data_IF_646557136203
#
_entry.id   IF_646557136203
#
_cell.length_a   1.000
_cell.length_b   1.000
_cell.length_c   1.000
_cell.angle_alpha   90.00
_cell.angle_beta   90.00
_cell.angle_gamma   90.00
#
_symmetry.space_group_name_H-M   'P 1'
#
loop_
_entity.id
_entity.type
_entity.pdbx_description
1 polymer ?
#
# COMPACT_ATOMS: atom_id res chain seq x y z
N UNK A 1 12.26 -36.73 -26.21
CA UNK A 1 11.54 -36.15 -25.27
C UNK A 1 11.67 -36.37 -23.77
N UNK A 2 11.70 -37.56 -23.71
CA UNK A 2 11.47 -38.25 -22.01
C UNK A 2 12.36 -37.19 -21.01
N UNK A 3 13.32 -37.11 -21.56
CA UNK A 3 14.45 -36.01 -20.02
C UNK A 3 14.23 -34.80 -19.59
N UNK A 4 12.91 -34.08 -20.57
CA UNK A 4 12.31 -32.85 -19.98
C UNK A 4 11.06 -32.77 -19.04
N UNK A 5 10.54 -34.00 -19.33
CA UNK A 5 9.42 -33.97 -17.83
C UNK A 5 9.87 -34.94 -16.90
N UNK A 6 11.24 -35.46 -16.11
CA UNK A 6 11.44 -35.87 -15.12
C UNK A 6 12.17 -34.49 -14.17
N UNK A 7 12.57 -33.27 -15.08
CA UNK A 7 12.64 -32.25 -14.37
C UNK A 7 12.03 -31.35 -13.91
N UNK A 8 10.72 -31.71 -13.90
CA UNK A 8 9.39 -31.14 -13.10
C UNK A 8 8.69 -31.92 -12.27
N UNK A 9 8.79 -32.83 -12.78
CA UNK A 9 7.65 -34.22 -12.03
C UNK A 9 8.01 -34.61 -10.52
N UNK A 10 9.53 -35.20 -10.48
CA UNK A 10 10.53 -35.49 -9.27
C UNK A 10 10.10 -34.33 -7.77
N UNK A 11 10.10 -33.22 -8.13
CA UNK A 11 10.40 -32.37 -7.03
C UNK A 11 8.65 -32.52 -6.76
N UNK A 12 7.77 -32.29 -7.64
CA UNK A 12 6.08 -32.31 -7.20
C UNK A 12 5.82 -33.75 -6.52
N UNK A 13 6.03 -34.59 -6.91
CA UNK A 13 6.12 -36.25 -6.42
C UNK A 13 6.21 -36.38 -4.46
N UNK A 14 7.51 -35.75 -4.62
CA UNK A 14 8.30 -35.63 -3.44
C UNK A 14 7.74 -35.02 -2.18
N UNK A 15 6.81 -33.99 -2.65
CA UNK A 15 6.28 -32.63 -1.85
C UNK A 15 5.04 -33.62 -1.42
N UNK A 16 4.24 -34.19 -2.69
CA UNK A 16 2.40 -34.77 -2.25
C UNK A 16 3.13 -36.35 -0.85
N UNK A 17 4.51 -36.83 -1.17
CA UNK A 17 4.33 -37.46 0.25
C UNK A 17 4.32 -37.16 1.33
N UNK A 18 5.27 -36.39 1.75
CA UNK A 18 5.82 -35.76 2.65
C UNK A 18 4.21 -35.09 4.01
N UNK A 19 3.54 -34.03 2.63
CA UNK A 19 2.40 -33.48 2.85
C UNK A 19 1.61 -34.36 4.02
N UNK A 20 1.17 -35.71 2.73
CA UNK A 20 0.22 -37.00 3.00
C UNK A 20 0.55 -37.63 4.72
N UNK A 21 2.11 -37.50 4.52
CA UNK A 21 2.67 -38.38 6.28
C UNK A 21 2.66 -37.50 6.77
N UNK A 22 2.71 -36.34 7.36
CA UNK A 22 2.05 -35.29 8.33
C UNK A 22 0.59 -35.30 8.63
N UNK A 23 -0.19 -34.90 7.10
CA UNK A 23 -1.43 -35.02 7.37
C UNK A 23 -2.57 -36.89 8.35
N UNK A 24 -1.24 -37.80 8.16
CA UNK A 24 -1.62 -38.72 8.31
C UNK A 24 -1.86 -38.66 10.25
N UNK A 25 -1.16 -38.36 11.14
CA UNK A 25 -0.81 -38.32 12.24
C UNK A 25 -1.86 -37.17 13.28
N UNK A 26 -3.30 -37.97 13.53
CA UNK A 26 -4.12 -37.29 14.33
C UNK A 26 -3.68 -36.96 15.92
N UNK A 27 -3.36 -35.91 16.25
CA UNK A 27 -4.16 -35.13 17.61
C UNK A 27 -3.92 -34.03 17.61
N UNK A 28 -5.32 -33.27 17.86
CA UNK A 28 -5.68 -31.82 17.86
C UNK A 28 -4.81 -31.40 19.42
N UNK A 29 -3.65 -30.41 18.63
CA UNK A 29 -3.66 -29.28 18.92
C UNK A 29 -2.62 -28.29 18.94
N UNK A 30 -2.53 -27.75 18.18
CA UNK A 30 -1.28 -26.43 17.87
C UNK A 30 -0.44 -27.15 16.76
N UNK A 31 -0.38 -27.33 15.35
CA UNK A 31 0.85 -26.34 14.44
C UNK A 31 1.48 -25.57 14.53
N UNK A 32 2.41 -25.95 15.95
CA UNK A 32 3.56 -25.17 16.24
C UNK A 32 4.02 -24.02 15.20
N UNK A 33 3.89 -22.74 15.59
CA UNK A 33 4.72 -22.02 14.28
C UNK A 33 5.98 -22.20 13.67
N UNK A 34 6.68 -23.12 13.78
CA UNK A 34 7.98 -23.59 13.27
C UNK A 34 7.64 -24.28 11.80
N UNK A 35 5.84 -25.04 11.95
CA UNK A 35 5.72 -25.96 10.52
C UNK A 35 5.34 -25.10 9.51
N UNK A 36 4.29 -23.91 9.99
CA UNK A 36 3.51 -22.77 9.28
C UNK A 36 5.41 -22.00 8.48
N UNK A 37 5.66 -21.88 9.41
CA UNK A 37 7.20 -21.06 8.89
C UNK A 37 7.95 -21.38 7.74
N UNK A 38 7.86 -23.35 7.77
CA UNK A 38 8.87 -23.24 6.77
C UNK A 38 8.13 -23.91 5.41
N UNK A 39 6.33 -23.55 5.79
CA UNK A 39 5.50 -23.85 4.61
C UNK A 39 5.39 -22.15 3.98
N UNK A 40 5.69 -21.06 4.51
CA UNK A 40 5.34 -19.98 3.90
C UNK A 40 6.77 -19.16 3.55
N UNK A 41 8.38 -19.75 3.81
CA UNK A 41 9.93 -19.90 3.41
C UNK A 41 9.79 -20.42 2.00
N UNK A 42 8.63 -21.45 1.95
CA UNK A 42 8.62 -22.59 1.02
C UNK A 42 7.96 -21.95 -0.51
N UNK A 43 6.53 -21.28 0.30
CA UNK A 43 5.50 -20.25 -0.52
C UNK A 43 6.74 -18.85 -0.97
N UNK A 44 7.32 -18.60 -0.16
CA UNK A 44 8.17 -17.07 -0.78
C UNK A 44 9.46 -17.41 -1.19
N UNK A 45 10.04 -18.77 -1.68
CA UNK A 45 10.74 -19.03 -2.20
C UNK A 45 9.91 -19.11 -3.71
N UNK A 46 8.57 -19.47 -4.21
CA UNK A 46 7.98 -19.89 -5.07
C UNK A 46 7.90 -18.96 -6.14
N UNK A 47 7.37 -17.52 -5.10
CA UNK A 47 7.16 -15.86 -5.39
C UNK A 47 8.19 -15.18 -6.14
N UNK A 48 10.01 -15.48 -5.48
CA UNK A 48 11.21 -15.19 -5.92
C UNK A 48 11.43 -16.05 -6.83
N UNK A 49 10.83 -16.90 -7.35
CA UNK A 49 11.23 -17.68 -8.48
C UNK A 49 10.26 -17.10 -10.04
N UNK A 50 9.61 -16.17 -9.74
CA UNK A 50 8.58 -15.98 -10.57
C UNK A 50 8.78 -14.28 -11.10
N UNK A 51 9.88 -13.74 -10.58
CA UNK A 51 10.31 -12.44 -10.83
C UNK A 51 11.66 -12.36 -12.01
N UNK A 52 11.36 -11.54 -12.64
CA UNK A 52 12.09 -10.94 -13.80
C UNK A 52 13.50 -10.68 -13.22
N UNK A 53 14.73 -11.15 -14.02
CA UNK A 53 15.78 -10.26 -14.27
C UNK A 53 16.20 -8.92 -14.16
N UNK A 54 15.73 -8.66 -14.64
CA UNK A 54 15.62 -7.24 -15.03
C UNK A 54 14.47 -5.95 -14.12
N UNK A 55 14.10 -6.99 -12.71
CA UNK A 55 13.08 -5.87 -11.82
C UNK A 55 13.72 -6.97 -10.80
N UNK A 56 13.55 -5.79 -9.76
CA UNK A 56 13.96 -6.36 -8.05
C UNK A 56 12.48 -5.49 -7.25
N UNK A 57 11.75 -6.45 -6.51
CA UNK A 57 10.48 -6.11 -5.51
C UNK A 57 12.03 -5.32 -4.51
N UNK A 58 11.29 -4.42 -3.89
CA UNK A 58 12.01 -3.72 -2.68
C UNK A 58 10.97 -3.70 -1.67
N UNK A 59 9.72 -2.44 -1.53
CA UNK A 59 8.81 -2.65 -0.60
C UNK A 59 8.02 -1.98 -1.33
N UNK A 60 6.60 -2.55 -0.24
CA UNK A 60 5.64 -2.06 0.05
C UNK A 60 5.00 -1.04 1.27
N UNK A 61 4.45 -0.01 1.47
CA UNK A 61 4.59 0.68 2.62
C UNK A 61 3.40 1.57 2.06
N UNK A 62 2.01 2.00 3.51
CA UNK A 62 1.59 2.99 3.47
C UNK A 62 1.03 3.64 4.59
N UNK A 63 0.25 4.95 4.64
CA UNK A 63 0.05 6.27 5.23
C UNK A 63 -1.27 6.06 5.91
N UNK A 64 -1.62 6.59 6.46
CA UNK A 64 -3.30 7.09 6.90
C UNK A 64 -3.69 5.50 7.50
N UNK A 65 -4.89 5.74 7.47
CA UNK A 65 -6.07 3.93 8.10
C UNK A 65 -6.21 3.52 6.75
N UNK A 66 -5.62 1.96 6.74
CA UNK A 66 -6.26 1.30 5.75
C UNK A 66 -6.55 -0.21 6.70
N UNK A 67 -7.32 -0.36 6.21
CA UNK A 67 -7.86 -2.21 6.73
C UNK A 67 -7.85 -3.06 5.88
N UNK A 68 -7.02 -4.14 6.36
CA UNK A 68 -6.71 -5.70 6.00
C UNK A 68 -8.49 -6.06 5.57
N UNK A 69 -8.60 -6.61 4.32
CA UNK A 69 -9.98 -7.23 4.34
C UNK A 69 -9.83 -8.89 3.03
N UNK A 70 -10.87 -9.12 2.53
CA UNK A 70 -10.87 -10.60 1.91
C UNK A 70 -12.44 -10.49 1.40
N UNK A 71 -13.45 -9.66 1.81
CA UNK A 71 -14.94 -9.78 2.06
C UNK A 71 -15.60 -9.77 -0.07
N UNK A 72 -14.52 -8.77 -0.64
CA UNK A 72 -15.07 -9.18 -2.42
C UNK A 72 -14.04 -9.67 -2.83
N UNK A 73 -14.47 -10.09 -4.39
CA UNK A 73 -13.81 -11.39 -4.76
C UNK A 73 -12.90 -10.20 -6.23
N UNK A 74 -11.69 -10.64 -6.30
CA UNK A 74 -10.95 -9.95 -7.45
C UNK A 74 -9.71 -9.79 -7.12
N UNK A 75 -9.36 -9.94 -5.71
CA UNK A 75 -7.61 -9.59 -5.44
C UNK A 75 -6.84 -10.37 -5.73
N UNK A 76 -5.81 -10.07 -5.98
CA UNK A 76 -4.78 -11.24 -5.82
C UNK A 76 -3.83 -12.00 -4.49
N UNK A 77 -3.38 -12.83 -4.50
CA UNK A 77 -3.05 -13.33 -3.35
C UNK A 77 -4.21 -13.28 -2.06
N UNK A 78 -4.00 -13.25 -0.99
CA UNK A 78 -4.61 -13.59 0.02
C UNK A 78 -6.20 -12.63 0.77
N UNK A 79 -5.46 -11.66 0.81
CA UNK A 79 -6.42 -10.25 0.60
C UNK A 79 -5.80 -8.90 0.15
N UNK A 80 -6.21 -7.78 0.27
CA UNK A 80 -6.16 -6.85 -0.02
C UNK A 80 -6.03 -5.37 1.15
N UNK A 81 -5.83 -4.46 1.01
CA UNK A 81 -6.28 -3.38 2.06
C UNK A 81 -6.87 -2.23 1.59
N UNK A 82 -8.08 -1.44 1.76
CA UNK A 82 -8.84 -0.82 1.96
C UNK A 82 -8.87 0.49 2.90
N UNK A 83 -9.19 1.73 2.20
CA UNK A 83 -9.29 2.72 2.72
C UNK A 83 -10.02 3.54 2.20
N UNK A 84 -11.25 4.01 2.92
CA UNK A 84 -12.20 5.00 2.88
C UNK A 84 -12.21 6.17 1.90
N UNK A 85 -13.29 6.78 1.23
CA UNK A 85 -12.89 7.88 0.56
C UNK A 85 -12.43 9.01 1.60
N UNK A 86 -11.71 10.06 0.86
CA UNK A 86 -11.38 11.02 2.00
C UNK A 86 -10.62 12.03 0.42
N UNK A 87 -9.81 13.18 0.99
CA UNK A 87 -8.46 14.08 -0.16
C UNK A 87 -7.53 13.85 0.32
N UNK A 88 -6.89 12.53 0.21
CA UNK A 88 -5.68 11.65 -0.21
C UNK A 88 -4.68 12.14 1.29
N UNK A 89 -4.89 11.85 2.46
CA UNK A 89 -4.45 11.83 3.75
C UNK A 89 -4.16 10.13 4.19
N UNK A 90 -4.36 9.28 3.21
CA UNK A 90 -4.28 7.84 2.99
C UNK A 90 -3.57 7.59 1.68
N UNK A 91 -2.54 6.34 1.75
CA UNK A 91 -2.14 6.68 0.65
C UNK A 91 -0.88 5.04 1.01
N UNK A 92 -1.32 4.08 -0.62
CA UNK A 92 -0.80 2.92 -0.51
C UNK A 92 0.42 2.73 -1.42
N UNK A 93 1.94 2.62 -1.36
CA UNK A 93 2.69 2.36 -2.33
C UNK A 93 3.79 0.99 -2.43
N UNK A 94 3.69 0.83 -3.97
CA UNK A 94 4.58 0.22 -4.28
C UNK A 94 5.94 0.15 -4.62
N UNK A 95 7.11 0.10 -4.12
CA UNK A 95 8.07 0.20 -4.81
C UNK A 95 9.31 -0.70 -5.27
N UNK A 96 10.02 -0.35 -6.29
CA UNK A 96 10.58 -1.79 -7.08
C UNK A 96 11.74 -1.18 -7.81
N UNK A 97 12.96 -1.70 -7.86
CA UNK A 97 13.94 -0.79 -8.78
C UNK A 97 14.14 -1.60 -10.13
N UNK A 98 14.73 -0.83 -11.30
CA UNK A 98 14.93 -1.40 -12.47
C UNK A 98 16.35 -2.04 -12.80
N UNK A 99 16.52 -3.50 -13.37
CA UNK A 99 17.70 -3.52 -13.08
C UNK A 99 18.25 -4.00 -14.76
N UNK A 100 17.29 -3.42 -15.52
CA UNK A 100 18.10 -3.44 -17.22
C UNK A 100 17.16 -2.25 -17.17
N UNK A 101 17.69 -1.38 -18.30
CA UNK A 101 17.25 -0.10 -18.70
C UNK A 101 15.82 -0.81 -20.20
N UNK A 102 14.74 0.13 -20.44
CA UNK A 102 13.70 -0.70 -21.04
C UNK A 102 12.43 -0.56 -20.91
N UNK A 103 11.79 -0.66 -21.83
CA UNK A 103 10.12 -0.42 -21.65
C UNK A 103 9.32 -1.52 -20.81
N UNK A 104 8.27 -1.06 -20.20
CA UNK A 104 7.74 -1.62 -19.09
C UNK A 104 6.26 -0.93 -18.99
N UNK A 105 5.42 -2.11 -19.00
CA UNK A 105 3.66 -2.08 -18.94
C UNK A 105 3.18 -2.20 -17.16
N UNK A 106 2.81 -1.49 -17.09
CA UNK A 106 2.51 -1.18 -15.77
C UNK A 106 0.82 -1.73 -15.83
N UNK A 107 0.63 -2.90 -14.59
CA UNK A 107 -0.93 -3.12 -14.26
C UNK A 107 -1.51 -2.93 -12.94
N UNK A 108 -2.73 -2.33 -12.69
CA UNK A 108 -2.89 -2.72 -11.43
C UNK A 108 -4.38 -4.27 -11.64
N UNK A 109 -4.39 -4.69 -10.34
CA UNK A 109 -5.57 -5.34 -9.81
C UNK A 109 -6.30 -5.37 -8.44
N UNK A 110 -7.08 -5.45 -8.46
CA UNK A 110 -8.28 -5.01 -7.19
C UNK A 110 -9.26 -6.06 -7.21
N UNK A 111 -9.77 -6.24 -5.76
CA UNK A 111 -11.67 -6.39 -5.62
C UNK A 111 -12.03 -5.50 -5.81
N UNK A 112 -13.51 -5.56 -7.17
CA UNK A 112 -14.49 -4.51 -7.44
C UNK A 112 -15.84 -4.70 -7.01
N UNK A 113 -16.02 -3.68 -6.30
CA UNK A 113 -17.84 -3.93 -5.85
C UNK A 113 -18.09 -2.35 -6.34
N UNK A 114 -19.31 -1.99 -6.04
CA UNK A 114 -20.06 -0.94 -6.42
C UNK A 114 -19.98 0.40 -5.61
N UNK A 115 -19.43 0.26 -4.42
CA UNK A 115 -19.54 1.10 -3.34
C UNK A 115 -17.86 1.42 -3.30
N UNK A 116 -16.91 1.33 -4.53
CA UNK A 116 -15.16 1.65 -4.63
C UNK A 116 -15.35 2.92 -5.10
N UNK A 117 -14.44 3.54 -5.30
CA UNK A 117 -13.78 4.83 -6.33
C UNK A 117 -14.24 4.75 -7.59
N UNK A 118 -14.61 5.74 -8.72
CA UNK A 118 -14.68 5.16 -10.03
C UNK A 118 -13.48 6.33 -10.46
N UNK A 119 -12.63 6.92 -9.82
CA UNK A 119 -11.63 7.74 -10.13
C UNK A 119 -10.25 7.77 -9.06
N UNK A 120 -9.76 6.47 -8.55
CA UNK A 120 -8.54 6.19 -7.72
C UNK A 120 -7.35 6.34 -8.60
N UNK A 121 -6.94 7.07 -7.90
CA UNK A 121 -5.62 7.63 -8.85
C UNK A 121 -4.23 6.97 -8.46
N UNK A 122 -3.90 6.30 -9.58
CA UNK A 122 -2.84 5.55 -9.22
C UNK A 122 -1.49 6.52 -9.65
N UNK A 123 -0.55 6.95 -9.23
CA UNK A 123 0.76 8.04 -9.49
C UNK A 123 2.07 6.83 -9.93
N UNK A 124 2.42 7.26 -10.80
CA UNK A 124 3.61 6.15 -11.16
C UNK A 124 4.93 7.39 -11.28
N UNK A 125 5.50 7.28 -10.07
CA UNK A 125 7.05 8.46 -10.04
C UNK A 125 8.21 7.63 -10.31
N UNK A 126 8.76 8.28 -10.85
CA UNK A 126 10.06 7.77 -11.66
C UNK A 126 11.03 9.11 -12.12
N UNK A 127 12.29 8.83 -12.99
CA UNK A 127 13.31 9.93 -12.95
C UNK A 127 12.74 10.63 -13.95
N UNK A 128 11.74 10.25 -15.35
CA UNK A 128 11.17 10.99 -16.17
C UNK A 128 9.97 11.77 -15.66
N UNK A 129 9.92 11.81 -14.67
CA UNK A 129 8.70 12.78 -14.22
C UNK A 129 8.12 11.62 -13.20
N UNK A 130 6.35 12.18 -13.16
CA UNK A 130 4.82 11.67 -12.71
C UNK A 130 4.08 11.46 -13.17
N UNK A 131 3.41 10.93 -13.59
CA UNK A 131 2.19 9.96 -14.21
C UNK A 131 1.20 9.81 -13.13
N UNK A 132 -0.04 9.88 -13.57
CA UNK A 132 -1.58 9.53 -12.96
C UNK A 132 -2.39 9.25 -13.77
N UNK A 133 -3.16 8.05 -13.67
CA UNK A 133 -3.60 7.31 -14.47
C UNK A 133 -4.99 7.37 -12.88
N UNK A 134 -6.09 7.61 -13.63
CA UNK A 134 -7.60 7.45 -13.03
C UNK A 134 -8.19 6.32 -13.61
N UNK A 135 -8.50 5.13 -11.78
CA UNK A 135 -9.42 3.89 -12.40
C UNK A 135 -10.55 3.69 -12.10
N UNK A 136 -11.86 3.20 -12.63
CA UNK A 136 -12.65 2.79 -11.96
C UNK A 136 -12.45 1.26 -11.48
N UNK A 137 -12.75 1.58 -10.07
CA UNK A 137 -12.36 0.09 -9.01
C UNK A 137 -13.72 -0.23 -8.73
N UNK A 138 -14.80 0.08 -9.48
CA UNK A 138 -15.86 -0.63 -9.60
C UNK A 138 -16.33 -1.69 -10.40
N UNK A 139 -15.58 -1.96 -11.21
CA UNK A 139 -15.80 -3.00 -12.57
C UNK A 139 -14.14 -3.24 -12.60
N UNK A 140 -13.94 -3.90 -13.65
CA UNK A 140 -12.32 -4.64 -13.84
C UNK A 140 -11.99 -5.69 -12.87
N UNK A 141 -12.22 -5.72 -11.84
CA UNK A 141 -11.65 -6.52 -10.90
C UNK A 141 -11.13 -8.15 -11.01
N UNK A 142 -10.19 -8.54 -10.75
CA UNK A 142 -10.07 -9.59 -10.99
C UNK A 142 -9.20 -9.55 -12.47
N UNK A 143 -8.64 -8.69 -12.72
CA UNK A 143 -8.11 -8.46 -14.00
C UNK A 143 -6.80 -7.66 -14.00
N UNK A 144 -5.96 -7.63 -14.64
CA UNK A 144 -4.75 -6.78 -15.05
C UNK A 144 -5.31 -5.60 -15.54
N UNK A 145 -5.59 -4.67 -14.92
CA UNK A 145 -6.24 -2.75 -15.92
C UNK A 145 -4.69 -2.04 -16.25
N UNK A 146 -4.07 -1.89 -17.16
CA UNK A 146 -3.24 -1.10 -17.67
C UNK A 146 -3.62 0.34 -17.27
N UNK A 147 -2.60 0.75 -16.08
CA UNK A 147 -2.04 2.38 -15.98
C UNK A 147 -1.11 3.02 -16.90
N UNK A 148 -0.56 2.34 -17.51
CA UNK A 148 0.27 3.08 -18.90
C UNK A 148 1.74 2.15 -18.81
N UNK A 149 2.82 3.16 -19.71
CA UNK A 149 3.58 2.27 -20.26
C UNK A 149 4.97 3.07 -20.33
N UNK A 150 5.60 2.98 -19.61
CA UNK A 150 6.92 3.92 -19.28
C UNK A 150 8.45 3.14 -19.70
N UNK A 151 9.44 4.33 -19.86
CA UNK A 151 10.67 4.16 -19.99
C UNK A 151 11.79 4.17 -19.17
N UNK A 152 11.98 3.11 -18.76
CA UNK A 152 12.64 3.05 -17.17
C UNK A 152 14.34 2.96 -17.49
N UNK A 153 15.14 3.52 -16.34
CA UNK A 153 16.38 3.21 -17.00
C UNK A 153 17.02 2.41 -15.71
N UNK A 154 18.22 1.88 -16.06
CA UNK A 154 19.01 0.49 -15.04
C UNK A 154 19.35 1.60 -14.12
N UNK A 155 19.49 0.65 -12.35
CA UNK A 155 19.24 1.09 -11.01
C UNK A 155 18.23 1.80 -10.67
N UNK A 156 17.36 2.56 -11.74
CA UNK A 156 16.20 3.32 -11.05
C UNK A 156 15.37 2.60 -9.92
N UNK A 157 14.63 3.58 -9.17
CA UNK A 157 13.82 3.51 -8.33
C UNK A 157 12.62 3.82 -8.92
N UNK A 158 11.17 3.01 -8.72
CA UNK A 158 10.53 3.35 -9.44
C UNK A 158 8.73 3.24 -7.91
N UNK A 159 8.34 4.40 -7.97
CA UNK A 159 7.47 3.74 -6.73
C UNK A 159 5.91 4.30 -7.97
N UNK A 160 4.90 3.05 -7.46
CA UNK A 160 3.39 3.47 -7.68
C UNK A 160 2.74 3.84 -6.49
N UNK A 161 1.99 4.51 -6.66
CA UNK A 161 1.26 4.89 -4.86
C UNK A 161 -0.31 5.34 -5.72
N UNK A 162 -0.82 4.67 -4.76
CA UNK A 162 -2.95 4.68 -4.90
C UNK A 162 -3.28 5.57 -3.51
N UNK A 163 -3.73 6.63 -3.98
CA UNK A 163 -4.15 7.40 -2.63
C UNK A 163 -5.89 7.54 -2.44
N UNK A 164 -6.19 7.56 -1.53
CA UNK A 164 -7.85 7.67 -1.22
C UNK A 164 -8.39 9.05 -1.79
N UNK A 165 -7.77 9.97 -2.57
CA UNK A 165 -8.60 11.27 -2.57
C UNK A 165 -9.68 11.21 -3.81
N UNK A 166 -10.70 10.36 -3.11
CA UNK A 166 -12.30 9.91 -4.24
C UNK A 166 -13.53 9.71 -4.06
N UNK A 167 -13.47 9.63 -4.75
CA UNK A 167 -15.35 9.32 -4.98
C UNK A 167 -16.07 8.05 -4.25
N UNK A 168 -15.05 7.30 -3.81
CA UNK A 168 -15.35 6.10 -2.92
C UNK A 168 -14.93 5.01 -2.01
N UNK A 169 -14.82 4.18 -1.60
CA UNK A 169 -13.45 3.54 -1.04
C UNK A 169 -12.51 2.95 -1.94
N UNK A 170 -11.02 3.08 -1.66
CA UNK A 170 -9.83 2.22 -2.42
C UNK A 170 -9.66 1.39 -2.37
N UNK A 171 -9.35 0.00 -3.10
CA UNK A 171 -8.67 -1.06 -2.30
C UNK A 171 -7.13 -1.16 -3.13
N UNK A 172 -5.96 -1.00 -2.25
CA UNK A 172 -5.03 -1.28 -2.53
C UNK A 172 -4.97 -2.96 -2.35
N UNK A 173 -4.69 -3.80 -3.95
CA UNK A 173 -4.42 -4.92 -3.56
C UNK A 173 -3.01 -5.29 -4.50
N UNK A 174 -2.65 -5.58 -6.05
CA UNK A 174 -1.67 -6.00 -6.35
C UNK A 174 -1.28 -5.04 -7.89
N UNK A 175 -0.04 -5.07 -7.97
CA UNK A 175 0.74 -4.42 -9.39
C UNK A 175 1.57 -5.55 -9.93
N UNK A 176 1.52 -5.14 -11.36
CA UNK A 176 2.24 -6.23 -12.30
C UNK A 176 2.72 -4.87 -12.99
N UNK A 177 4.21 -5.34 -12.88
CA UNK A 177 5.08 -4.66 -13.91
C UNK A 177 5.96 -5.74 -15.12
N UNK A 178 5.51 -5.09 -16.18
CA UNK A 178 6.26 -6.16 -17.50
C UNK A 178 6.89 -5.49 -18.19
N UNK A 179 8.02 -5.91 -19.14
CA UNK A 179 9.20 -5.40 -20.46
C UNK A 179 8.23 -5.89 -21.48
N UNK A 180 7.86 -4.80 -22.36
CA UNK A 180 7.62 -5.00 -23.64
C UNK A 180 8.21 -5.85 -24.39
N UNK A 181 7.36 -6.70 -24.82
CA UNK A 181 8.02 -7.17 -26.09
C UNK A 181 9.07 -8.93 -25.09
N UNK A 182 8.81 -8.81 -23.75
CA UNK A 182 9.13 -9.78 -22.98
C UNK A 182 8.62 -10.35 -21.74
N UNK A 183 7.71 -11.18 -21.97
CA UNK A 183 6.90 -10.93 -21.17
C UNK A 183 7.07 -11.97 -19.89
N UNK A 184 8.42 -12.67 -20.16
CA UNK A 184 9.02 -13.58 -18.82
C UNK A 184 9.75 -12.60 -18.02
N UNK A 185 10.13 -11.32 -18.54
CA UNK A 185 10.81 -10.30 -17.12
C UNK A 185 9.52 -9.49 -17.23
N UNK A 186 9.25 -9.80 -15.60
CA UNK A 186 7.90 -9.44 -15.48
C UNK A 186 7.74 -9.20 -13.51
N UNK A 187 7.57 -8.27 -12.47
CA UNK A 187 7.25 -8.12 -11.20
C UNK A 187 5.97 -8.27 -11.08
N UNK A 188 5.43 -9.09 -9.84
CA UNK A 188 4.13 -8.84 -9.12
C UNK A 188 4.64 -8.51 -8.25
N UNK A 189 3.91 -7.02 -7.00
CA UNK A 189 4.22 -6.58 -6.26
C UNK A 189 2.05 -6.52 -5.54
N UNK A 190 2.29 -7.15 -4.46
CA UNK A 190 1.27 -7.61 -3.53
C UNK A 190 0.78 -6.25 -2.56
N UNK A 191 -0.18 -6.59 -1.84
CA UNK A 191 -0.83 -5.66 -0.97
C UNK A 191 0.14 -5.99 0.25
N UNK A 192 0.93 -7.06 0.47
CA UNK A 192 1.50 -7.70 1.08
C UNK A 192 3.03 -7.62 1.24
N UNK A 193 4.19 -7.07 1.42
CA UNK A 193 5.52 -7.48 1.59
C UNK A 193 5.87 -9.00 2.02
N UNK A 194 6.42 -9.83 0.89
CA UNK A 194 6.52 -11.29 1.45
C UNK A 194 7.87 -11.57 2.17
N UNK A 195 8.49 -10.49 2.04
CA UNK A 195 10.04 -10.24 2.93
C UNK A 195 9.94 -9.84 4.15
N UNK A 196 9.12 -9.48 4.69
CA UNK A 196 9.10 -8.05 5.93
C UNK A 196 8.84 -9.55 6.78
N UNK A 197 8.59 -10.72 6.99
CA UNK A 197 7.62 -11.76 7.30
C UNK A 197 6.19 -11.66 7.97
N UNK A 198 6.12 -11.75 8.97
CA UNK A 198 4.71 -11.59 9.78
C UNK A 198 4.41 -10.40 10.87
N UNK A 199 5.76 -9.77 10.34
CA UNK A 199 5.73 -8.23 10.88
C UNK A 199 4.46 -7.56 9.97
N UNK A 200 3.78 -6.73 11.05
CA UNK A 200 3.18 -5.68 10.24
C UNK A 200 3.68 -4.77 8.74
N UNK A 201 2.84 -4.94 8.04
CA UNK A 201 3.06 -3.96 6.55
C UNK A 201 3.79 -2.08 7.27
N UNK A 202 4.89 -1.69 7.40
CA UNK A 202 5.22 -0.67 7.90
C UNK A 202 4.28 0.41 7.68
N UNK A 203 4.03 1.63 8.65
CA UNK A 203 3.37 2.62 8.11
C UNK A 203 4.85 3.26 7.89
N UNK A 204 4.80 4.08 6.80
CA UNK A 204 5.77 5.03 6.70
C UNK A 204 6.04 5.84 7.58
N UNK A 205 7.63 6.18 8.08
CA UNK A 205 7.80 7.24 8.94
C UNK A 205 7.21 8.11 9.31
N UNK A 206 6.63 9.00 10.33
CA UNK A 206 6.07 9.80 10.62
C UNK A 206 7.40 11.03 10.37
N UNK A 207 7.15 12.12 9.22
CA UNK A 207 8.23 13.18 8.96
C UNK A 207 7.35 14.21 10.65
N UNK A 208 8.15 14.01 11.60
CA UNK A 208 7.98 14.79 12.47
C UNK A 208 8.22 16.34 11.88
N UNK A 209 7.43 17.13 12.19
CA UNK A 209 7.15 18.66 11.57
C UNK A 209 8.42 19.32 11.95
N UNK A 210 9.20 20.04 11.23
CA UNK A 210 10.42 20.75 11.18
C UNK A 210 10.03 21.64 12.37
N UNK A 211 10.69 21.62 13.79
CA UNK A 211 10.04 22.65 14.68
C UNK A 211 10.75 24.24 14.60
N UNK A 212 11.41 24.60 13.08
CA UNK A 212 11.54 25.61 13.05
C UNK A 212 10.82 26.47 12.08
N UNK A 213 9.48 25.98 11.75
CA UNK A 213 8.01 26.92 11.83
C UNK A 213 7.82 27.20 12.59
N UNK A 214 7.63 27.14 13.86
CA UNK A 214 6.80 27.36 15.27
C UNK A 214 7.14 28.28 15.83
N UNK A 215 8.37 29.27 15.52
CA UNK A 215 8.98 30.38 16.22
C UNK A 215 9.44 31.85 15.14
N UNK A 216 8.39 32.39 15.08
CA UNK A 216 7.98 33.62 15.12
C UNK A 216 6.96 34.50 14.82
N UNK A 217 6.85 35.67 16.10
CA UNK A 217 5.67 35.51 16.30
C UNK A 217 5.44 36.90 17.83
N UNK A 218 5.95 36.50 19.01
CA UNK A 218 6.06 37.28 19.90
C UNK A 218 6.83 38.43 19.87
N UNK A 219 6.29 39.58 20.34
CA UNK A 219 7.06 41.05 20.56
C UNK A 219 5.70 41.78 21.38
N UNK A 220 5.87 41.37 22.69
CA UNK A 220 5.19 42.36 23.96
C UNK A 220 6.48 43.53 23.94
N UNK A 221 5.81 44.82 24.13
CA UNK A 221 6.51 45.91 24.30
C UNK A 221 5.90 46.35 25.94
N UNK A 222 6.26 46.10 27.33
CA UNK A 222 5.80 46.88 28.47
C UNK A 222 7.31 48.14 28.30
N UNK A 223 7.06 48.73 28.96
CA UNK A 223 6.05 49.77 30.08
C UNK A 223 6.27 51.30 30.02
N UNK A 224 5.94 52.42 30.48
CA UNK A 224 5.19 52.44 31.83
C UNK A 224 4.88 53.64 32.16
N UNK A 225 3.89 53.92 32.72
CA UNK A 225 3.63 55.48 33.78
C UNK A 225 2.51 56.29 32.63
N UNK A 226 1.51 57.08 33.67
CA UNK A 226 1.51 57.69 34.78
C UNK A 226 -0.07 57.58 34.65
N UNK A 227 -0.91 57.95 36.26
CA UNK A 227 -1.92 59.43 36.53
C UNK A 227 -3.14 58.38 37.70
N UNK A 228 -3.44 58.85 38.45
CA UNK A 228 -4.51 58.84 39.54
C UNK A 228 -6.20 59.38 39.27
N UNK A 229 -7.05 58.41 39.59
CA UNK A 229 -8.08 58.79 40.39
C UNK A 229 -9.40 58.03 40.71
N UNK A 230 -9.71 57.37 42.11
CA UNK A 230 -10.42 57.23 42.79
C UNK A 230 -11.91 57.09 42.57
N UNK A 231 -12.43 55.91 42.99
CA UNK A 231 -14.02 56.81 43.76
C UNK A 231 -15.39 55.72 43.05
N UNK A 232 -15.82 54.62 43.45
CA UNK A 232 -17.19 54.41 43.08
C UNK A 232 -18.06 55.19 44.51
N UNK A 233 -19.47 55.27 44.23
CA UNK A 233 -20.24 54.08 43.86
C UNK A 233 -21.92 54.46 43.58
N UNK A 234 -22.44 53.62 42.85
CA UNK A 234 -23.68 53.05 42.34
C UNK A 234 -25.21 54.20 42.33
N UNK A 235 -26.07 53.86 41.27
CA UNK A 235 -26.88 53.56 41.37
C UNK A 235 -27.93 52.73 40.67
N UNK A 236 -28.79 51.27 41.39
CA UNK A 236 -29.77 50.39 40.90
C UNK A 236 -31.11 50.56 40.36
N UNK A 237 -31.40 50.56 39.20
CA UNK A 237 -32.77 49.84 38.95
C UNK A 237 -33.03 49.68 37.74
N UNK A 238 -34.13 48.98 38.26
CA UNK A 238 -34.90 47.80 37.51
C UNK A 238 -36.19 48.19 36.81
N UNK A 239 -37.08 47.17 36.04
CA UNK A 239 -37.97 48.05 34.53
C UNK A 239 -39.30 47.98 35.01
N UNK A 240 -40.52 48.66 34.51
CA UNK A 240 -41.57 48.15 34.42
C UNK A 240 -41.92 47.22 33.29
N UNK A 241 -42.63 46.73 33.20
CA UNK A 241 -43.58 45.56 32.04
C UNK A 241 -44.48 46.01 31.27
N UNK A 242 -44.32 45.95 30.02
CA UNK A 242 -46.16 45.91 29.45
C UNK A 242 -47.16 46.74 29.39
N UNK A 243 -48.39 46.62 28.63
CA UNK A 243 -49.43 46.27 28.21
C UNK A 243 -49.97 44.93 28.00
#
# INVERSE_FOLDING_TARGET
MVKRLIRWVVPILFFATILSVMIGFRHLETLEANEMRVIEEFRQRWVRETDGPGLMRMQETFWGEWVVSSNANGYFGPDYHASQAGDGSASFTWTFQVKQAGKYNIHVNYAAAFDRASNAPYTVSYSGGTATELVDQRTGGGRWISIGTYDFQEGEEVTVTLTNNTDGAVIADAIRITEEGNSSNKLILDNRNPNQGFEPVQQAPQQQPNPEQAGEGENDPQQSADGQNEQQPGVQLAPPQQP
#
